data_IF_180253531103
#
_entry.id   IF_180253531103
#
_cell.length_a   1.000
_cell.length_b   1.000
_cell.length_c   1.000
_cell.angle_alpha   90.00
_cell.angle_beta   90.00
_cell.angle_gamma   90.00
#
_symmetry.space_group_name_H-M   'P 1'
#
loop_
_entity.id
_entity.type
_entity.pdbx_description
1 polymer ?
#
# COMPACT_ATOMS: atom_id res chain seq x y z
N UNK A 1 20.20 -9.20 -28.67
CA UNK A 1 18.58 -9.31 -28.46
C UNK A 1 18.56 -10.07 -27.01
N UNK A 2 18.72 -9.53 -25.90
CA UNK A 2 18.57 -10.21 -24.73
C UNK A 2 17.16 -10.70 -24.53
N UNK A 3 16.87 -11.79 -23.68
CA UNK A 3 15.74 -12.45 -23.07
C UNK A 3 15.20 -10.97 -22.43
N UNK A 4 15.56 -10.28 -21.81
CA UNK A 4 15.02 -9.28 -21.01
C UNK A 4 13.94 -8.22 -22.39
N UNK A 5 14.74 -7.95 -23.19
CA UNK A 5 14.46 -7.06 -24.33
C UNK A 5 13.03 -7.73 -25.05
N UNK A 6 13.04 -8.86 -25.47
CA UNK A 6 11.68 -10.14 -25.39
C UNK A 6 10.64 -10.07 -24.42
N UNK A 7 10.50 -9.92 -23.35
CA UNK A 7 10.13 -9.85 -21.98
C UNK A 7 9.26 -8.17 -21.83
N UNK A 8 9.82 -7.83 -22.53
CA UNK A 8 9.96 -6.10 -22.02
C UNK A 8 8.65 -5.74 -23.27
N UNK A 9 8.85 -5.98 -24.17
CA UNK A 9 8.24 -5.96 -25.57
C UNK A 9 6.73 -6.45 -25.43
N UNK A 10 6.35 -7.45 -24.31
CA UNK A 10 4.97 -8.54 -24.35
C UNK A 10 4.64 -7.98 -23.51
N UNK A 11 5.28 -7.24 -21.78
CA UNK A 11 3.98 -6.55 -21.11
C UNK A 11 3.66 -5.55 -21.44
N UNK A 12 4.79 -4.71 -22.90
CA UNK A 12 4.07 -3.52 -22.95
C UNK A 12 3.30 -3.60 -23.49
N UNK A 13 2.99 -4.83 -24.35
CA UNK A 13 1.85 -4.83 -25.86
C UNK A 13 0.67 -6.14 -24.90
N UNK A 14 1.05 -6.19 -24.09
CA UNK A 14 -0.39 -7.32 -23.96
C UNK A 14 -0.37 -6.86 -22.45
N UNK A 15 0.70 -7.04 -21.06
CA UNK A 15 0.59 -7.42 -20.15
C UNK A 15 -0.38 -6.09 -19.38
N UNK A 16 -0.21 -4.85 -19.45
CA UNK A 16 -0.97 -4.13 -19.21
C UNK A 16 -2.44 -3.63 -19.21
N UNK A 17 -2.96 -4.10 -21.18
CA UNK A 17 -4.10 -4.06 -21.56
C UNK A 17 -5.03 -4.99 -21.26
N UNK A 18 -4.31 -6.52 -20.77
CA UNK A 18 -4.93 -7.38 -20.41
C UNK A 18 -5.13 -7.20 -18.88
N UNK A 19 -5.04 -6.69 -18.44
CA UNK A 19 -5.31 -6.29 -17.06
C UNK A 19 -6.81 -6.17 -16.62
N UNK A 20 -7.31 -4.58 -18.03
CA UNK A 20 -8.15 -3.63 -17.83
C UNK A 20 -9.54 -4.33 -18.80
N UNK A 21 -9.16 -5.12 -19.87
CA UNK A 21 -10.16 -6.12 -20.86
C UNK A 21 -10.67 -7.23 -20.06
N UNK A 22 -10.38 -8.21 -19.13
CA UNK A 22 -11.07 -8.99 -18.51
C UNK A 22 -11.53 -9.24 -17.53
N UNK A 23 -11.47 -7.65 -16.57
CA UNK A 23 -12.17 -7.56 -15.58
C UNK A 23 -13.87 -7.07 -15.65
N UNK A 24 -13.79 -6.54 -17.27
CA UNK A 24 -15.82 -6.18 -17.82
C UNK A 24 -15.94 -7.38 -18.44
N UNK A 25 -15.50 -8.34 -18.35
CA UNK A 25 -15.92 -9.93 -19.08
C UNK A 25 -16.49 -10.87 -18.27
N UNK A 26 -15.77 -10.96 -16.90
CA UNK A 26 -15.74 -11.96 -16.11
C UNK A 26 -17.18 -12.33 -15.91
N UNK A 27 -18.53 -12.33 -16.59
CA UNK A 27 -19.90 -13.08 -16.40
C UNK A 27 -20.38 -13.81 -17.78
N UNK A 28 -18.94 -13.45 -18.74
CA UNK A 28 -19.58 -14.42 -19.91
C UNK A 28 -18.44 -15.32 -20.58
N UNK A 29 -17.46 -15.36 -20.55
CA UNK A 29 -16.02 -15.84 -21.51
C UNK A 29 -15.52 -16.96 -20.78
N UNK A 30 -15.34 -18.26 -20.93
CA UNK A 30 -14.22 -19.14 -20.16
C UNK A 30 -13.15 -18.52 -20.65
N UNK A 31 -12.48 -18.33 -19.89
CA UNK A 31 -10.55 -17.81 -19.76
C UNK A 31 -9.53 -19.05 -20.87
N UNK A 32 -9.06 -18.55 -22.11
CA UNK A 32 -7.78 -19.58 -22.60
C UNK A 32 -6.83 -20.42 -21.30
N UNK A 33 -6.61 -21.21 -21.62
CA UNK A 33 -6.12 -22.32 -20.20
C UNK A 33 -4.74 -21.72 -19.86
N UNK A 34 -3.94 -21.04 -21.20
CA UNK A 34 -2.88 -20.47 -20.01
C UNK A 34 -2.68 -18.95 -19.83
N UNK A 35 -3.99 -18.58 -19.64
CA UNK A 35 -4.35 -17.10 -19.27
C UNK A 35 -4.66 -17.09 -17.78
N UNK A 36 -3.47 -17.07 -16.22
CA UNK A 36 -4.52 -17.46 -14.94
C UNK A 36 -5.01 -16.31 -14.55
N UNK A 37 -5.65 -16.00 -14.08
CA UNK A 37 -6.17 -14.53 -13.24
C UNK A 37 -5.59 -15.45 -11.87
N UNK A 38 -5.13 -16.45 -11.81
CA UNK A 38 -4.37 -16.80 -10.26
C UNK A 38 -3.04 -15.62 -10.31
N UNK A 39 -2.24 -15.65 -11.94
CA UNK A 39 -1.03 -14.83 -11.87
C UNK A 39 -1.20 -13.28 -11.53
N UNK A 40 -2.77 -12.77 -12.38
CA UNK A 40 -2.89 -11.41 -11.51
C UNK A 40 -3.40 -11.28 -10.11
N UNK A 41 -3.85 -11.66 -9.62
CA UNK A 41 -3.93 -12.06 -8.51
C UNK A 41 -2.69 -11.64 -7.27
N UNK A 42 -1.97 -12.33 -7.63
CA UNK A 42 -0.50 -12.73 -6.95
C UNK A 42 0.44 -11.06 -6.77
N UNK A 43 0.54 -10.37 -7.84
CA UNK A 43 0.75 -8.86 -8.43
C UNK A 43 0.00 -8.20 -7.55
N UNK A 44 -0.96 -7.89 -7.52
CA UNK A 44 -1.71 -6.69 -6.62
C UNK A 44 -1.67 -6.55 -5.48
N UNK A 45 -0.61 -7.42 -4.69
CA UNK A 45 -0.05 -7.26 -2.95
C UNK A 45 0.68 -6.91 -3.25
N UNK A 46 1.93 -7.20 -4.42
CA UNK A 46 3.07 -6.69 -4.23
C UNK A 46 3.38 -4.84 -4.56
N UNK A 47 2.02 -4.34 -5.30
CA UNK A 47 2.01 -3.20 -5.62
C UNK A 47 1.44 -2.48 -4.23
N UNK A 48 0.63 -3.29 -3.31
CA UNK A 48 0.12 -2.32 -2.49
C UNK A 48 1.02 -2.26 -1.69
N UNK A 49 2.13 -2.90 -0.75
CA UNK A 49 3.14 -3.00 0.08
C UNK A 49 4.44 -1.85 -1.25
N UNK A 50 4.29 -1.80 -2.10
CA UNK A 50 5.51 -1.17 -2.51
C UNK A 50 5.32 -0.19 -3.39
N UNK A 51 4.19 -0.75 -4.24
CA UNK A 51 4.44 0.39 -5.44
C UNK A 51 3.92 1.86 -4.88
N UNK A 52 3.03 2.03 -4.06
CA UNK A 52 3.17 3.60 -3.42
C UNK A 52 4.31 4.12 -3.36
N UNK A 53 5.33 3.61 -2.89
CA UNK A 53 6.69 3.70 -2.18
C UNK A 53 7.66 4.19 -3.49
N UNK A 54 6.92 3.61 -4.62
CA UNK A 54 8.10 3.72 -5.74
C UNK A 54 7.46 5.31 -6.55
N UNK A 55 5.93 5.27 -6.07
CA UNK A 55 4.90 6.12 -7.38
C UNK A 55 5.30 7.52 -6.08
N UNK A 56 5.66 7.68 -4.94
CA UNK A 56 5.56 9.11 -3.93
C UNK A 56 6.52 8.79 -2.92
N UNK A 57 7.99 8.00 -2.77
CA UNK A 57 8.77 8.20 -1.56
C UNK A 57 8.76 9.25 -0.70
N UNK A 58 9.02 10.44 -1.00
CA UNK A 58 8.89 11.63 -0.42
C UNK A 58 7.72 11.65 0.46
N UNK A 59 6.40 11.03 0.54
CA UNK A 59 5.30 11.37 1.08
C UNK A 59 5.88 10.32 2.12
N UNK A 60 6.25 9.35 2.07
CA UNK A 60 6.25 7.99 2.64
C UNK A 60 7.70 8.49 4.01
N UNK A 61 8.20 9.30 3.64
CA UNK A 61 9.23 9.03 4.69
C UNK A 61 10.57 8.56 3.83
N UNK A 62 10.35 8.24 2.93
CA UNK A 62 11.78 7.54 1.99
C UNK A 62 12.71 8.10 1.27
N UNK A 63 13.69 7.65 0.79
CA UNK A 63 14.79 8.36 0.52
C UNK A 63 14.39 8.95 -0.77
N UNK A 64 14.51 10.30 -1.50
CA UNK A 64 14.26 10.56 -2.89
C UNK A 64 15.46 10.14 -3.59
N UNK A 65 16.81 9.63 -3.05
CA UNK A 65 17.75 8.97 -3.78
C UNK A 65 17.26 7.87 -4.91
N UNK A 66 17.58 8.06 -6.11
CA UNK A 66 17.20 7.59 -7.61
C UNK A 66 17.80 5.93 -6.76
N UNK A 67 19.45 5.65 -6.39
CA UNK A 67 19.78 4.50 -6.07
C UNK A 67 19.31 3.67 -4.72
N UNK A 68 18.69 4.29 -3.66
CA UNK A 68 17.82 4.31 -2.53
C UNK A 68 16.35 3.35 -2.75
N UNK A 69 15.75 4.17 -4.43
CA UNK A 69 14.43 3.40 -4.84
C UNK A 69 14.98 1.96 -5.12
N UNK A 70 16.01 2.29 -6.28
CA UNK A 70 16.49 1.21 -7.33
C UNK A 70 16.48 0.07 -6.66
N UNK A 71 17.38 -0.43 -4.91
CA UNK A 71 17.90 -0.80 -4.18
C UNK A 71 16.49 -1.16 -3.53
N UNK A 72 15.52 -0.64 -3.54
CA UNK A 72 13.70 -1.17 -2.69
C UNK A 72 13.50 -1.56 -3.93
N UNK A 73 13.66 -1.34 -4.93
CA UNK A 73 12.73 -2.15 -6.35
C UNK A 73 13.47 -3.34 -6.31
N UNK A 74 15.01 -3.52 -6.61
CA UNK A 74 15.53 -4.84 -6.71
C UNK A 74 15.15 -5.84 -5.33
N UNK A 75 15.25 -5.36 -4.12
CA UNK A 75 14.77 -6.11 -3.04
C UNK A 75 13.25 -6.61 -3.29
N UNK A 76 12.06 -5.68 -3.34
CA UNK A 76 10.96 -6.42 -3.95
C UNK A 76 10.81 -7.36 -5.14
N UNK A 77 11.84 -7.18 -6.00
CA UNK A 77 11.70 -7.96 -7.08
C UNK A 77 12.19 -9.73 -6.99
N UNK A 78 13.16 -10.01 -5.76
CA UNK A 78 13.76 -10.43 -5.09
C UNK A 78 12.57 -11.28 -4.37
N UNK A 79 11.94 -10.33 -3.58
CA UNK A 79 10.76 -10.87 -2.89
C UNK A 79 9.26 -11.53 -3.71
N UNK A 80 9.01 -10.73 -4.65
CA UNK A 80 7.92 -11.44 -5.60
C UNK A 80 8.33 -13.15 -6.41
N UNK A 81 9.40 -13.41 -6.78
CA UNK A 81 10.43 -14.52 -7.12
C UNK A 81 10.63 -15.68 -5.91
N UNK A 82 10.77 -15.28 -4.46
CA UNK A 82 10.37 -15.77 -4.05
C UNK A 82 8.97 -16.44 -3.15
N UNK A 83 8.02 -15.44 -3.96
CA UNK A 83 6.21 -15.94 -3.83
C UNK A 83 6.22 -16.89 -4.71
N UNK A 84 6.87 -16.70 -5.67
CA UNK A 84 6.66 -18.08 -6.93
C UNK A 84 6.08 -17.52 -7.92
N UNK A 85 6.11 -16.12 -8.04
CA UNK A 85 5.79 -15.35 -9.34
C UNK A 85 6.92 -15.11 -10.30
N UNK A 86 6.40 -15.83 -11.15
CA UNK A 86 7.31 -16.08 -12.92
C UNK A 86 7.75 -14.51 -12.77
N UNK A 87 9.20 -14.32 -13.06
CA UNK A 87 9.96 -12.73 -13.58
C UNK A 87 8.83 -12.11 -14.46
N UNK A 88 8.28 -13.00 -15.99
CA UNK A 88 7.15 -12.16 -16.59
C UNK A 88 5.84 -10.99 -16.23
N UNK A 89 5.92 -11.78 -14.75
CA UNK A 89 4.74 -11.06 -14.16
C UNK A 89 5.34 -10.26 -13.02
N UNK A 90 6.16 -10.32 -12.48
CA UNK A 90 6.87 -9.54 -11.17
C UNK A 90 7.20 -8.01 -11.72
N UNK A 91 6.44 -7.52 -11.13
CA UNK A 91 5.96 -5.94 -11.08
C UNK A 91 7.26 -4.97 -10.58
N UNK A 92 8.44 -5.84 -9.96
CA UNK A 92 9.58 -5.08 -9.36
C UNK A 92 10.52 -5.55 -11.01
N UNK A 93 10.50 -6.26 -11.63
CA UNK A 93 11.81 -6.45 -12.80
C UNK A 93 11.71 -5.32 -13.71
N UNK A 94 13.27 -4.64 -13.80
CA UNK A 94 13.53 -3.72 -14.62
C UNK A 94 13.90 -2.43 -13.89
N UNK A 95 14.40 -1.56 -14.53
CA UNK A 95 14.96 -0.53 -14.17
C UNK A 95 13.53 0.60 -13.62
N UNK A 96 14.17 1.58 -13.01
CA UNK A 96 12.97 2.67 -11.71
C UNK A 96 11.85 2.89 -12.70
N UNK A 97 12.39 3.60 -13.75
CA UNK A 97 11.28 4.24 -14.85
C UNK A 97 10.01 3.19 -15.34
N UNK A 98 10.80 2.06 -15.65
CA UNK A 98 9.72 1.04 -16.10
C UNK A 98 8.76 0.50 -15.37
N UNK A 99 9.72 0.02 -13.51
CA UNK A 99 8.62 -0.13 -12.48
C UNK A 99 7.75 1.14 -11.89
N UNK A 100 8.19 1.87 -12.32
CA UNK A 100 7.64 3.59 -11.67
C UNK A 100 6.22 3.47 -12.60
N UNK A 101 6.45 3.49 -13.88
CA UNK A 101 5.47 2.99 -14.94
C UNK A 101 4.19 1.97 -14.70
N UNK A 102 4.76 1.19 -14.79
CA UNK A 102 4.38 -0.17 -14.11
C UNK A 102 3.04 0.17 -13.11
N UNK A 103 3.67 0.77 -11.90
CA UNK A 103 3.00 1.02 -10.63
C UNK A 103 1.83 2.00 -10.93
N UNK A 104 2.53 3.01 -12.10
CA UNK A 104 1.09 4.16 -12.34
C UNK A 104 0.25 3.40 -13.28
N UNK A 105 0.30 2.59 -13.80
CA UNK A 105 -0.67 1.98 -14.73
C UNK A 105 -1.66 1.15 -13.64
N UNK A 106 -1.08 0.12 -12.87
CA UNK A 106 -1.52 -0.54 -11.79
C UNK A 106 -2.75 0.41 -11.39
N UNK A 107 -2.37 0.90 -10.65
CA UNK A 107 -2.60 2.31 -9.40
C UNK A 107 -4.14 2.77 -10.47
N UNK A 108 -3.67 3.80 -11.84
CA UNK A 108 -4.99 4.44 -12.43
C UNK A 108 -5.89 3.54 -12.88
N UNK A 109 -5.91 1.58 -13.22
CA UNK A 109 -6.87 0.60 -14.00
C UNK A 109 -7.20 0.05 -12.71
N UNK A 110 -6.59 -0.28 -11.76
CA UNK A 110 -7.31 -0.87 -10.76
C UNK A 110 -7.29 -0.14 -9.79
N UNK A 111 -6.21 0.61 -8.45
CA UNK A 111 -6.63 1.03 -7.09
C UNK A 111 -7.32 1.97 -6.57
N UNK A 112 -7.05 2.88 -8.11
CA UNK A 112 -7.79 4.25 -8.44
C UNK A 112 -9.82 4.36 -8.31
N UNK A 113 -9.88 2.98 -9.04
CA UNK A 113 -11.78 3.14 -9.20
C UNK A 113 -12.19 2.34 -7.96
N UNK A 114 -11.29 1.26 -7.67
CA UNK A 114 -11.60 0.71 -6.35
C UNK A 114 -11.66 1.48 -5.37
N UNK A 115 -10.76 2.29 -5.23
CA UNK A 115 -10.85 3.47 -4.34
C UNK A 115 -12.03 4.58 -4.19
N UNK A 116 -12.58 4.63 -5.44
CA UNK A 116 -13.63 5.61 -6.17
C UNK A 116 -15.14 4.87 -5.75
N UNK A 117 -14.85 3.50 -5.86
CA UNK A 117 -15.97 2.52 -5.72
C UNK A 117 -16.66 2.29 -4.48
N UNK A 118 -15.76 2.59 -3.14
CA UNK A 118 -16.65 2.92 -1.93
C UNK A 118 -16.86 1.70 -1.48
N UNK A 119 -16.41 0.69 -1.89
CA UNK A 119 -17.17 -0.94 -1.13
C UNK A 119 -16.82 -0.79 0.18
N UNK A 120 -18.13 -0.94 0.71
CA UNK A 120 -18.45 -1.09 2.13
C UNK A 120 -17.37 -2.16 2.85
N UNK A 121 -17.67 -3.40 1.94
CA UNK A 121 -16.50 -4.65 3.34
C UNK A 121 -14.92 -4.30 2.80
N UNK A 122 -14.57 -3.43 2.14
CA UNK A 122 -12.77 -3.09 1.78
C UNK A 122 -12.90 -1.95 2.39
N UNK A 123 -13.75 -1.09 3.10
CA UNK A 123 -13.26 -0.19 3.74
C UNK A 123 -13.80 -0.50 5.72
N UNK A 124 -14.64 -1.28 5.54
CA UNK A 124 -14.66 -2.10 6.84
C UNK A 124 -13.37 -2.80 7.42
N UNK A 125 -12.53 -3.70 6.40
CA UNK A 125 -11.58 -4.21 6.54
C UNK A 125 -10.59 -3.20 6.94
N UNK A 126 -10.58 -2.46 6.03
CA UNK A 126 -9.32 -1.14 6.21
C UNK A 126 -9.26 -0.36 7.72
N UNK A 127 -11.01 0.37 8.12
CA UNK A 127 -10.96 0.60 8.98
C UNK A 127 -10.57 -0.28 10.39
N UNK A 128 -10.91 -1.61 10.28
CA UNK A 128 -9.93 -2.35 11.66
C UNK A 128 -8.47 -2.74 11.64
N UNK A 129 -8.28 -2.83 10.14
CA UNK A 129 -6.69 -3.24 10.07
C UNK A 129 -5.98 -1.77 10.94
N UNK A 130 -6.71 -0.43 10.43
CA UNK A 130 -6.50 0.85 10.90
C UNK A 130 -5.95 0.85 12.17
N UNK A 131 -7.43 0.78 13.06
CA UNK A 131 -7.87 0.64 14.03
C UNK A 131 -6.70 -0.80 15.12
N UNK A 132 -6.62 -1.82 14.49
CA UNK A 132 -5.70 -2.73 15.06
C UNK A 132 -4.38 -2.34 15.05
N UNK A 133 -3.54 -1.47 14.06
CA UNK A 133 -2.48 -0.98 14.14
C UNK A 133 -1.92 0.51 14.84
N UNK A 134 -3.22 0.48 14.87
CA UNK A 134 -3.10 2.39 16.12
C UNK A 134 -3.05 1.88 17.58
N UNK A 135 -2.75 0.21 17.74
CA UNK A 135 -2.71 -0.01 19.15
C UNK A 135 -0.50 -0.29 19.19
N UNK A 136 -0.34 0.09 18.27
CA UNK A 136 1.36 0.09 18.13
C UNK A 136 1.72 1.61 17.48
N UNK A 137 1.06 1.76 16.38
CA UNK A 137 1.95 2.77 16.14
C UNK A 137 0.25 4.57 16.54
N UNK A 138 0.52 4.99 17.42
CA UNK A 138 -0.29 5.73 18.15
C UNK A 138 -0.16 7.25 17.22
N UNK A 139 -1.51 7.62 16.69
CA UNK A 139 -2.02 8.47 16.35
C UNK A 139 -2.76 8.03 14.49
N UNK A 140 -2.42 7.02 14.85
CA UNK A 140 -3.28 6.51 12.99
C UNK A 140 -4.68 5.99 13.10
N UNK A 141 -5.75 7.26 13.20
CA UNK A 141 -6.54 7.03 12.70
C UNK A 141 -7.32 6.79 11.42
N UNK A 142 -8.29 6.30 11.50
CA UNK A 142 -8.90 5.91 9.80
C UNK A 142 -9.33 6.83 9.32
N UNK A 143 -10.02 7.97 9.01
CA UNK A 143 -10.04 9.36 8.73
C UNK A 143 -9.22 9.83 8.17
N UNK A 144 -7.65 10.20 9.33
CA UNK A 144 -6.35 10.98 9.00
C UNK A 144 -5.97 10.27 8.06
N UNK A 145 -5.65 8.94 8.02
CA UNK A 145 -4.79 7.89 7.41
C UNK A 145 -5.51 7.97 6.07
N UNK A 146 -6.69 7.82 5.75
CA UNK A 146 -7.01 7.78 4.80
C UNK A 146 -7.14 9.13 3.17
N UNK A 147 -7.05 10.12 4.72
CA UNK A 147 -7.04 11.84 3.60
C UNK A 147 -5.24 11.81 3.83
N UNK A 148 -4.44 11.27 4.47
CA UNK A 148 -3.39 11.20 4.11
C UNK A 148 -2.82 10.43 2.81
N UNK A 149 -3.18 9.12 2.54
CA UNK A 149 -3.58 8.29 1.67
C UNK A 149 -3.87 9.23 0.17
N UNK A 150 -4.60 9.82 0.23
CA UNK A 150 -5.57 10.14 -1.16
C UNK A 150 -4.81 11.38 -1.50
N UNK A 151 -4.20 12.21 -0.20
CA UNK A 151 -3.37 13.30 -0.88
C UNK A 151 -1.45 12.95 -1.34
N UNK A 152 -1.45 11.84 -0.88
CA UNK A 152 -0.11 11.02 -1.01
C UNK A 152 -0.21 11.27 -2.85
N UNK A 153 -1.41 10.36 -3.47
CA UNK A 153 -2.08 9.66 -4.43
C UNK A 153 -2.85 10.97 -5.60
N UNK A 154 -2.29 12.33 -4.83
CA UNK A 154 -2.60 12.95 -5.38
C UNK A 154 -4.13 13.19 -5.98
N UNK A 155 -5.30 12.79 -5.19
CA UNK A 155 -6.83 12.50 -5.55
C UNK A 155 -7.69 13.32 -4.83
N UNK A 156 -7.23 14.80 -4.09
CA UNK A 156 -7.49 15.71 -2.91
C UNK A 156 -9.08 15.70 -3.53
N UNK A 157 -9.21 16.51 -4.94
CA UNK A 157 -10.33 17.07 -5.17
C UNK A 157 -11.70 16.00 -4.92
N UNK A 158 -11.34 14.55 -4.97
CA UNK A 158 -12.26 13.51 -4.68
C UNK A 158 -12.34 13.13 -3.48
N UNK A 159 -12.35 13.67 -2.36
CA UNK A 159 -12.55 13.31 -0.63
C UNK A 159 -13.62 13.04 -0.71
N UNK A 160 -14.26 12.28 0.25
CA UNK A 160 -15.75 12.37 0.24
C UNK A 160 -16.33 12.88 1.23
N UNK A 161 -14.86 12.64 2.78
CA UNK A 161 -15.49 12.06 4.13
C UNK A 161 -15.23 13.28 4.91
N UNK A 162 -15.53 14.64 5.49
CA UNK A 162 -15.04 15.52 6.25
C UNK A 162 -14.33 14.90 7.44
N UNK A 163 -13.01 16.04 7.72
CA UNK A 163 -12.21 15.11 9.21
C UNK A 163 -13.10 15.86 10.33
N UNK A 164 -13.16 15.80 11.09
CA UNK A 164 -13.20 15.60 13.09
C UNK A 164 -12.22 16.57 13.34
N UNK A 165 -11.92 17.47 14.02
CA UNK A 165 -10.68 18.19 14.67
C UNK A 165 -9.81 17.24 15.35
N UNK A 166 -10.22 16.20 16.05
CA UNK A 166 -9.50 15.36 16.47
C UNK A 166 -8.21 14.51 15.58
N UNK A 167 -9.56 14.52 13.88
CA UNK A 167 -8.93 13.71 13.17
C UNK A 167 -7.70 14.89 11.77
N UNK A 168 -8.11 16.06 11.99
CA UNK A 168 -7.47 16.97 11.52
C UNK A 168 -6.23 17.14 12.66
N UNK A 169 -6.06 16.90 13.40
CA UNK A 169 -4.66 17.60 14.09
C UNK A 169 -3.83 15.86 14.11
N UNK A 170 -4.30 14.96 14.33
CA UNK A 170 -3.60 13.72 13.61
C UNK A 170 -3.08 13.61 12.42
N UNK A 171 -4.26 14.27 11.72
CA UNK A 171 -3.51 14.35 10.23
C UNK A 171 -2.45 15.09 9.81
N UNK A 172 -2.43 16.26 10.53
CA UNK A 172 -1.41 17.32 10.03
C UNK A 172 -0.03 16.66 10.48
N UNK A 173 -0.42 15.97 11.98
CA UNK A 173 0.68 15.34 12.82
C UNK A 173 1.44 14.78 12.25
N UNK A 174 0.66 13.23 11.39
CA UNK A 174 1.54 12.69 10.70
C UNK A 174 2.30 12.62 8.78
N UNK A 175 1.26 13.77 8.82
CA UNK A 175 1.99 14.38 7.56
C UNK A 175 3.38 15.58 7.99
N UNK A 176 3.82 16.30 8.98
CA UNK A 176 4.78 16.80 9.16
C UNK A 176 5.91 15.52 9.73
N UNK A 177 5.59 14.58 10.78
CA UNK A 177 6.49 13.81 10.89
C UNK A 177 7.58 12.92 9.69
N UNK A 178 6.03 12.23 8.56
CA UNK A 178 6.49 11.34 7.89
C UNK A 178 6.97 12.41 6.36
N UNK A 179 6.76 13.47 6.07
CA UNK A 179 7.24 14.45 5.01
C UNK A 179 8.24 15.11 5.30
N UNK A 180 8.69 15.76 6.48
CA UNK A 180 9.77 16.89 6.95
C UNK A 180 10.60 16.18 7.96
N UNK A 181 9.99 15.65 9.33
CA UNK A 181 10.90 15.15 10.24
C UNK A 181 11.30 13.53 10.06
N UNK A 182 10.61 13.25 9.38
CA UNK A 182 11.32 11.55 9.30
C UNK A 182 13.00 11.81 9.10
N UNK A 183 13.04 12.64 7.92
CA UNK A 183 15.03 12.60 7.63
C UNK A 183 15.64 12.81 8.87
N UNK A 184 15.58 13.62 10.19
CA UNK A 184 16.23 13.60 11.54
C UNK A 184 16.35 12.43 11.92
N UNK A 185 17.80 12.49 12.37
CA UNK A 185 18.22 11.33 13.50
C UNK A 185 17.35 11.27 14.60
N UNK A 186 17.11 12.02 15.40
CA UNK A 186 16.44 12.06 16.81
C UNK A 186 14.83 11.48 16.35
N UNK A 187 14.58 12.13 15.12
CA UNK A 187 12.80 12.06 15.06
C UNK A 187 12.87 9.86 14.99
N UNK A 188 14.05 9.69 14.38
CA UNK A 188 14.02 8.56 13.56
C UNK A 188 14.10 7.32 15.06
N UNK A 189 15.01 8.06 15.81
CA UNK A 189 15.34 7.46 16.61
C UNK A 189 13.86 7.06 17.88
N UNK A 190 13.39 8.58 18.14
CA UNK A 190 12.23 8.45 18.67
C UNK A 190 11.25 7.64 18.05
N UNK A 191 10.48 7.61 17.14
CA UNK A 191 10.00 6.71 16.30
C UNK A 191 10.17 5.20 16.47
N UNK A 192 11.81 4.69 16.32
CA UNK A 192 11.58 3.66 17.05
C UNK A 192 11.74 2.90 17.86
N UNK A 193 11.89 3.71 19.16
CA UNK A 193 11.96 3.68 20.69
C UNK A 193 11.04 3.36 21.21
N UNK A 194 9.60 4.51 20.92
CA UNK A 194 8.27 4.08 20.54
C UNK A 194 7.47 2.93 20.21
N UNK A 195 8.00 2.74 18.95
CA UNK A 195 7.58 1.75 18.63
C UNK A 195 8.41 -0.03 19.54
N UNK A 196 9.35 0.12 19.71
CA UNK A 196 9.82 -0.64 20.64
C UNK A 196 9.07 -1.10 22.08
N UNK A 197 9.29 0.42 22.85
CA UNK A 197 8.46 0.31 23.54
C UNK A 197 7.27 -0.25 23.72
N UNK A 198 6.44 0.08 22.83
CA UNK A 198 5.16 -0.55 22.44
C UNK A 198 4.75 -1.87 22.36
N UNK A 199 5.71 -2.19 21.39
CA UNK A 199 5.89 -4.14 21.37
C UNK A 199 6.10 -4.49 22.44
N UNK A 200 7.42 -4.42 23.38
CA UNK A 200 8.00 -4.98 25.37
C UNK A 200 6.16 -4.74 25.56
N UNK A 201 5.47 -3.21 26.15
CA UNK A 201 4.42 -3.46 26.56
C UNK A 201 3.46 -4.36 26.32
N UNK A 202 3.18 -4.94 24.68
CA UNK A 202 2.36 -5.94 24.54
C UNK A 202 2.69 -7.17 25.35
N UNK A 203 3.93 -8.12 24.91
CA UNK A 203 4.79 -8.86 26.19
C UNK A 203 3.81 -8.89 27.30
N UNK A 204 3.40 -8.10 27.93
CA UNK A 204 2.71 -8.88 29.11
C UNK A 204 1.17 -8.63 29.05
N UNK A 205 0.94 -9.98 29.18
CA UNK A 205 -0.63 -10.49 29.36
C UNK A 205 -1.70 -9.27 29.99
N UNK A 206 -1.21 -8.58 30.91
CA UNK A 206 -2.31 -7.49 31.27
C UNK A 206 -2.46 -6.85 30.15
N UNK A 207 -1.84 -5.90 29.51
CA UNK A 207 -1.71 -4.90 28.33
C UNK A 207 -2.24 -5.56 27.09
N UNK A 208 -2.01 -7.00 27.00
CA UNK A 208 -3.04 -7.82 25.52
C UNK A 208 -4.64 -7.50 26.10
N UNK A 209 -4.66 -7.66 27.12
CA UNK A 209 -6.05 -8.05 27.67
C UNK A 209 -6.24 -7.04 27.91
N UNK A 210 -5.96 -5.88 28.14
CA UNK A 210 -6.34 -4.86 28.55
C UNK A 210 -6.69 -4.02 27.15
N UNK A 211 -5.70 -4.26 25.67
CA UNK A 211 -6.04 -3.92 24.25
C UNK A 211 -7.13 -4.47 23.37
N UNK A 212 -7.42 -5.80 23.69
CA UNK A 212 -7.98 -6.96 23.13
C UNK A 212 -9.46 -6.65 23.79
N UNK A 213 -9.22 -5.82 25.21
CA UNK A 213 -11.00 -5.46 25.72
C UNK A 213 -11.42 -4.36 24.75
N UNK A 214 -10.22 -3.54 24.91
CA UNK A 214 -11.07 -2.18 24.44
C UNK A 214 -11.28 -2.45 22.55
N UNK A 215 -10.86 -2.94 21.79
CA UNK A 215 -11.02 -3.81 20.61
C UNK A 215 -12.22 -4.27 20.48
N UNK A 216 -12.45 -4.91 21.36
CA UNK A 216 -13.87 -5.74 21.79
C UNK A 216 -15.37 -4.82 22.20
N UNK A 217 -15.11 -3.84 22.46
CA UNK A 217 -15.52 -2.97 22.82
C UNK A 217 -15.97 -1.51 22.21
N UNK A 218 -15.29 -1.75 20.74
CA UNK A 218 -15.41 -0.84 19.79
C UNK A 218 -15.87 -1.65 18.90
N UNK A 219 -15.64 -3.16 18.65
CA UNK A 219 -16.28 -3.80 17.84
C UNK A 219 -18.19 -3.83 18.16
N UNK A 220 -18.30 -4.11 18.97
CA UNK A 220 -19.49 -3.55 19.83
C UNK A 220 -20.28 -2.61 19.48
N UNK A 221 -19.47 -1.00 19.64
CA UNK A 221 -20.08 0.10 19.33
C UNK A 221 -20.64 0.39 17.69
N UNK A 222 -19.83 -0.80 16.85
CA UNK A 222 -19.80 -0.17 15.68
C UNK A 222 -20.80 -1.46 14.64
N UNK A 223 -21.55 -2.12 15.62
CA UNK A 223 -22.83 -2.92 15.06
C UNK A 223 -23.97 -2.28 15.63
#
# INVERSE_FOLDING_TARGET
MSILDESHEIFEQKGSRLLVQYEKDDDKNHLPPWFNLEKLRRVKPLFAFAGLLVLSPEKYGFSGKKEDIETMIYFWSVIGYMLGIDDDYNLFIGDYETVRQRCRTIFNENFRPSLLANNCDSIGMARKIIQSTNQYVYGLRYGSYMKFIWQSLQMEPEWPHPLNREEQFWYYYMKMVLERFYQFWAVRFFLNQSLRFSLYLMQFAIMRRFKTKQLAQMDKQTK
#
